data_IF_584383654925
#
_entry.id   IF_584383654925
#
_cell.length_a   1.000
_cell.length_b   1.000
_cell.length_c   1.000
_cell.angle_alpha   90.00
_cell.angle_beta   90.00
_cell.angle_gamma   90.00
#
_symmetry.space_group_name_H-M   'P 1'
#
loop_
_entity.id
_entity.type
_entity.pdbx_description
1 polymer ?
#
# COMPACT_ATOMS: atom_id res chain seq x y z
N UNK A 1 -28.53 50.42 -48.87
CA UNK A 1 -28.59 49.95 -47.57
C UNK A 1 -27.99 48.84 -47.31
N UNK A 2 -26.13 48.62 -46.79
CA UNK A 2 -25.54 47.71 -47.18
C UNK A 2 -25.17 47.31 -45.48
N UNK A 3 -25.38 46.08 -45.34
CA UNK A 3 -25.07 45.60 -43.77
C UNK A 3 -23.33 45.60 -44.02
N UNK A 4 -22.55 46.46 -42.99
CA UNK A 4 -21.10 45.68 -43.10
C UNK A 4 -20.81 45.07 -42.11
N UNK A 5 -20.61 43.56 -42.61
CA UNK A 5 -20.16 42.32 -41.92
C UNK A 5 -18.91 42.79 -41.06
N UNK A 6 -18.49 42.94 -39.63
CA UNK A 6 -17.52 43.20 -38.65
C UNK A 6 -17.34 41.95 -38.47
N UNK A 7 -16.08 41.72 -39.52
CA UNK A 7 -15.02 40.53 -39.37
C UNK A 7 -14.26 40.71 -38.08
N UNK A 8 -14.38 39.95 -37.43
CA UNK A 8 -13.25 40.08 -35.76
C UNK A 8 -12.39 39.12 -36.01
N UNK A 9 -10.96 39.39 -36.33
CA UNK A 9 -9.61 38.78 -36.03
C UNK A 9 -9.54 39.14 -34.82
N UNK A 10 -9.61 37.69 -34.09
CA UNK A 10 -9.49 38.00 -32.70
C UNK A 10 -9.53 37.21 -31.61
N UNK A 11 -10.25 35.98 -32.04
CA UNK A 11 -10.09 34.70 -31.36
C UNK A 11 -8.90 33.88 -31.61
N UNK A 12 -7.69 34.16 -31.31
CA UNK A 12 -6.05 33.44 -30.82
C UNK A 12 -6.73 32.88 -29.33
N UNK A 13 -7.33 31.73 -29.68
CA UNK A 13 -7.31 30.77 -28.83
C UNK A 13 -6.31 30.26 -28.45
N UNK A 14 -5.64 31.15 -27.26
CA UNK A 14 -4.81 30.37 -26.75
C UNK A 14 -4.67 29.04 -26.49
N UNK A 15 -4.49 27.92 -27.30
CA UNK A 15 -4.64 26.38 -26.45
C UNK A 15 -3.62 26.24 -25.80
N UNK A 16 -3.46 26.65 -24.70
CA UNK A 16 -2.90 26.19 -23.13
C UNK A 16 -2.67 24.57 -23.48
N UNK A 17 -1.87 24.39 -23.71
CA UNK A 17 -1.38 22.55 -23.74
C UNK A 17 -1.71 21.89 -22.77
N UNK A 18 -2.24 21.44 -22.19
CA UNK A 18 -2.25 20.97 -20.50
C UNK A 18 -1.39 20.30 -20.32
N UNK A 19 -0.50 20.72 -19.09
CA UNK A 19 1.01 20.53 -18.98
C UNK A 19 0.51 19.00 -18.54
N UNK A 20 1.60 17.92 -19.10
CA UNK A 20 1.56 16.48 -18.83
C UNK A 20 2.10 16.40 -17.41
N UNK A 21 1.39 15.44 -16.51
CA UNK A 21 2.39 14.74 -15.18
C UNK A 21 2.68 13.51 -15.80
N UNK A 22 3.61 13.43 -15.29
CA UNK A 22 4.70 11.70 -15.36
C UNK A 22 4.73 11.59 -14.14
N UNK A 23 3.89 10.20 -13.37
CA UNK A 23 3.55 9.72 -12.13
C UNK A 23 4.64 8.28 -12.28
N UNK A 24 5.39 8.16 -11.03
CA UNK A 24 5.94 6.73 -11.14
C UNK A 24 5.43 5.74 -10.16
N UNK A 25 4.64 4.91 -11.13
CA UNK A 25 3.53 3.94 -10.33
C UNK A 25 4.95 2.94 -10.42
N UNK A 26 5.82 2.27 -11.21
CA UNK A 26 6.69 1.25 -10.64
C UNK A 26 6.67 1.34 -9.45
N UNK A 27 7.58 2.65 -9.11
CA UNK A 27 8.50 2.59 -7.38
C UNK A 27 7.09 2.22 -6.52
N UNK A 28 5.59 3.25 -6.43
CA UNK A 28 5.18 2.16 -5.35
C UNK A 28 4.48 1.43 -5.18
N UNK A 29 4.35 0.33 -6.22
CA UNK A 29 4.06 -1.05 -6.09
C UNK A 29 4.93 -1.58 -5.55
N UNK A 30 6.67 -1.51 -5.48
CA UNK A 30 7.97 -2.14 -5.31
C UNK A 30 7.63 -1.60 -3.79
N UNK A 31 7.45 -0.25 -3.77
CA UNK A 31 7.60 0.32 -1.86
C UNK A 31 6.68 -0.37 -0.91
N UNK A 32 5.72 -0.14 -1.44
CA UNK A 32 4.51 -1.57 -0.97
C UNK A 32 4.78 -2.94 -0.79
N UNK A 33 5.56 -3.32 -1.64
CA UNK A 33 5.85 -4.74 -1.45
C UNK A 33 7.13 -4.69 -0.45
N UNK A 34 7.73 -3.67 -0.38
CA UNK A 34 8.80 -3.66 1.01
C UNK A 34 8.26 -3.36 2.40
N UNK A 35 6.84 -2.75 2.33
CA UNK A 35 6.31 -2.69 3.33
C UNK A 35 5.53 -4.14 4.06
N UNK A 36 4.84 -4.57 3.10
CA UNK A 36 4.49 -5.86 3.19
C UNK A 36 5.70 -6.73 3.97
N UNK A 37 6.57 -6.99 2.86
CA UNK A 37 7.72 -7.86 3.46
C UNK A 37 8.33 -7.82 4.90
N UNK A 38 8.98 -6.65 4.71
CA UNK A 38 9.33 -5.49 6.30
C UNK A 38 8.53 -6.34 7.80
N UNK A 39 6.88 -6.08 7.57
CA UNK A 39 5.87 -6.41 8.56
C UNK A 39 5.86 -7.76 8.63
N UNK A 40 5.71 -8.69 7.17
CA UNK A 40 5.28 -9.91 7.61
C UNK A 40 6.46 -10.99 8.15
N UNK A 41 7.84 -10.50 7.80
CA UNK A 41 8.51 -10.72 8.20
C UNK A 41 9.09 -11.25 9.88
N UNK A 42 8.27 -9.54 10.15
CA UNK A 42 8.36 -9.32 11.64
C UNK A 42 7.42 -10.39 12.81
N UNK A 43 5.98 -10.32 12.08
CA UNK A 43 5.00 -11.29 12.28
C UNK A 43 5.43 -12.55 12.48
N UNK A 44 6.30 -13.26 11.35
CA UNK A 44 6.02 -14.24 11.25
C UNK A 44 7.40 -14.59 12.20
N UNK A 45 8.43 -13.90 12.57
CA UNK A 45 9.66 -14.33 13.20
C UNK A 45 8.93 -14.22 14.51
N UNK A 46 8.15 -12.96 15.48
CA UNK A 46 7.72 -13.62 16.34
C UNK A 46 6.85 -14.26 16.63
N UNK A 47 5.67 -14.85 15.34
CA UNK A 47 5.06 -16.21 16.01
C UNK A 47 5.68 -17.55 15.88
N UNK A 48 7.02 -17.60 15.15
CA UNK A 48 7.73 -18.75 15.36
C UNK A 48 8.50 -18.35 16.53
N UNK A 49 8.87 -17.21 17.36
CA UNK A 49 9.55 -17.44 19.07
C UNK A 49 8.13 -17.59 19.90
N UNK A 50 6.78 -16.56 19.95
CA UNK A 50 6.13 -17.51 20.75
C UNK A 50 5.19 -19.14 20.62
N UNK A 51 5.95 -19.51 19.27
CA UNK A 51 5.38 -20.98 19.27
C UNK A 51 6.18 -21.58 19.91
N UNK A 52 7.70 -21.27 20.18
CA UNK A 52 8.59 -22.22 21.00
C UNK A 52 9.00 -21.98 22.44
N UNK A 53 9.29 -20.33 22.30
CA UNK A 53 9.77 -19.88 23.63
C UNK A 53 8.79 -19.02 24.30
N UNK A 54 7.98 -18.21 23.48
CA UNK A 54 7.02 -17.13 24.38
C UNK A 54 6.22 -17.39 25.15
N UNK A 55 5.83 -16.72 25.95
CA UNK A 55 4.65 -16.92 26.79
C UNK A 55 3.68 -15.80 26.65
N UNK A 56 2.27 -16.18 26.89
CA UNK A 56 1.30 -14.97 27.10
C UNK A 56 1.68 -13.51 27.93
N UNK A 57 1.39 -12.49 27.67
CA UNK A 57 1.60 -11.45 28.56
C UNK A 57 0.59 -11.44 30.34
N UNK A 58 -0.70 -12.50 30.04
CA UNK A 58 -1.63 -12.86 30.62
C UNK A 58 -0.65 -13.89 32.12
N UNK A 59 0.18 -14.17 31.65
CA UNK A 59 0.99 -15.38 33.13
C UNK A 59 1.59 -13.81 34.09
N UNK A 60 1.74 -12.87 33.82
CA UNK A 60 2.32 -11.90 34.66
C UNK A 60 1.14 -11.35 35.79
N UNK A 61 -0.43 -11.76 35.29
CA UNK A 61 -1.13 -11.37 36.18
C UNK A 61 -2.14 -12.24 36.64
N UNK A 62 -1.71 -13.58 36.25
CA UNK A 62 -1.97 -15.06 36.91
C UNK A 62 -0.92 -15.55 38.21
N UNK A 63 -1.73 -15.91 39.21
CA UNK A 63 -1.33 -16.69 40.42
C UNK A 63 -0.47 -18.26 39.19
N UNK A 64 -1.53 -19.04 38.68
CA UNK A 64 -0.93 -19.95 38.22
C UNK A 64 -0.87 -19.81 36.45
N UNK A 65 0.04 -20.57 36.09
CA UNK A 65 0.78 -19.75 34.97
C UNK A 65 0.04 -20.43 33.65
N UNK A 66 -0.58 -20.07 32.87
CA UNK A 66 -2.13 -20.29 31.57
C UNK A 66 -3.14 -20.89 31.95
N UNK A 67 -3.18 -20.00 33.33
CA UNK A 67 -4.82 -20.07 33.72
C UNK A 67 -5.91 -19.33 32.99
N UNK A 68 -5.61 -17.68 32.65
CA UNK A 68 -6.41 -17.26 31.31
C UNK A 68 -6.69 -17.82 29.99
N UNK A 69 -5.39 -17.95 29.57
CA UNK A 69 -4.75 -18.51 28.19
C UNK A 69 -4.47 -19.87 28.29
N UNK A 70 -4.48 -20.98 27.73
CA UNK A 70 -4.62 -22.27 27.79
C UNK A 70 -3.22 -22.32 26.65
N UNK A 71 -2.38 -22.92 26.84
CA UNK A 71 -1.39 -23.39 25.88
C UNK A 71 -1.77 -23.96 24.77
N UNK A 72 -2.80 -24.61 24.40
CA UNK A 72 -3.63 -24.83 23.21
C UNK A 72 -3.38 -23.73 22.56
N UNK A 73 -4.44 -22.58 22.76
CA UNK A 73 -5.00 -21.27 22.41
C UNK A 73 -3.56 -20.19 22.35
N UNK A 74 -2.51 -20.76 22.72
CA UNK A 74 -1.45 -19.74 22.95
C UNK A 74 -0.92 -20.18 21.25
N UNK A 75 -0.77 -22.06 21.10
CA UNK A 75 -0.20 -22.18 19.65
C UNK A 75 -0.96 -21.82 18.50
N UNK A 76 -2.45 -21.88 18.93
CA UNK A 76 -3.14 -21.60 17.53
C UNK A 76 -2.90 -19.70 17.15
N UNK A 77 -2.91 -19.10 18.24
CA UNK A 77 -2.78 -18.02 18.18
C UNK A 77 -1.20 -17.89 17.56
N UNK A 78 -0.38 -18.03 18.00
CA UNK A 78 0.68 -18.04 17.63
C UNK A 78 1.03 -18.83 16.14
N UNK A 79 0.59 -19.87 15.76
CA UNK A 79 -0.17 -20.05 14.04
C UNK A 79 -0.70 -19.42 13.07
N UNK A 80 -1.54 -18.53 14.04
CA UNK A 80 -2.26 -17.23 12.96
C UNK A 80 -1.26 -16.12 12.29
N UNK A 81 -0.33 -16.12 13.56
CA UNK A 81 0.69 -14.88 13.44
C UNK A 81 1.74 -15.50 11.68
N UNK A 82 2.32 -16.56 12.44
CA UNK A 82 3.16 -17.34 11.56
C UNK A 82 2.31 -16.95 10.10
N UNK A 83 0.57 -17.85 9.72
CA UNK A 83 0.43 -17.89 8.66
C UNK A 83 0.34 -16.43 8.14
N UNK A 84 -0.21 -15.55 8.93
CA UNK A 84 -0.70 -14.45 8.51
C UNK A 84 0.55 -13.32 7.62
N UNK A 85 2.03 -13.67 8.67
CA UNK A 85 3.04 -12.84 8.75
C UNK A 85 3.45 -13.56 7.02
N UNK A 86 3.42 -14.81 6.70
CA UNK A 86 3.64 -15.64 5.26
C UNK A 86 3.01 -15.22 4.27
N UNK A 87 1.86 -15.28 4.37
CA UNK A 87 0.53 -14.41 3.55
C UNK A 87 1.19 -12.98 3.06
N UNK A 88 1.88 -11.94 3.79
CA UNK A 88 2.00 -11.10 3.51
C UNK A 88 3.82 -11.00 3.01
N UNK A 89 4.23 -12.12 2.76
CA UNK A 89 5.75 -12.41 2.27
C UNK A 89 5.04 -12.22 0.93
N UNK A 90 3.93 -13.28 0.84
CA UNK A 90 3.23 -13.61 -0.35
C UNK A 90 3.14 -12.45 -1.03
N UNK A 91 2.32 -11.75 -0.39
CA UNK A 91 1.78 -11.11 -1.07
C UNK A 91 3.02 -9.99 -1.63
N UNK A 92 4.12 -9.59 -0.97
CA UNK A 92 5.15 -8.73 -0.93
C UNK A 92 5.99 -9.25 -2.65
N UNK A 93 6.23 -10.65 -2.81
CA UNK A 93 6.42 -11.24 -3.46
C UNK A 93 6.00 -10.93 -4.77
N UNK A 94 4.09 -11.48 -4.95
CA UNK A 94 3.90 -10.55 -5.63
C UNK A 94 3.43 -9.49 -6.50
N UNK A 95 3.89 -8.23 -5.95
CA UNK A 95 3.42 -7.15 -5.64
C UNK A 95 4.79 -6.98 -6.33
N UNK A 96 6.18 -7.57 -6.17
CA UNK A 96 7.44 -7.32 -6.74
C UNK A 96 7.48 -7.89 -8.47
N UNK A 97 6.70 -8.73 -8.12
CA UNK A 97 6.59 -9.59 -9.58
C UNK A 97 5.88 -8.22 -10.77
N UNK A 98 4.46 -8.35 -9.95
CA UNK A 98 3.25 -7.56 -10.44
C UNK A 98 4.66 -6.07 -10.91
N UNK A 99 4.98 -5.46 -10.57
CA UNK A 99 6.00 -4.58 -10.66
C UNK A 99 6.97 -4.55 -11.87
N UNK A 100 7.29 -5.79 -12.12
CA UNK A 100 7.90 -5.48 -13.21
C UNK A 100 7.49 -5.98 -14.62
N UNK A 101 6.02 -5.62 -14.45
CA UNK A 101 5.14 -5.76 -15.75
C UNK A 101 4.61 -4.86 -16.03
N UNK A 102 4.59 -3.52 -14.61
CA UNK A 102 4.08 -2.65 -15.45
C UNK A 102 5.23 -1.50 -15.69
N UNK A 103 4.77 -0.10 -16.71
CA UNK A 103 5.46 0.77 -17.14
C UNK A 103 6.41 1.42 -15.86
N UNK A 104 7.37 1.68 -16.10
CA UNK A 104 7.73 3.26 -14.66
C UNK A 104 7.20 4.16 -14.71
N UNK A 105 7.23 4.77 -15.74
CA UNK A 105 6.09 6.34 -15.79
C UNK A 105 4.62 5.89 -16.16
N UNK A 106 3.82 6.67 -15.63
CA UNK A 106 2.07 7.12 -16.45
C UNK A 106 2.34 8.37 -16.89
N UNK A 107 1.84 8.57 -17.96
CA UNK A 107 1.47 10.17 -18.02
C UNK A 107 -0.12 10.80 -18.59
N UNK A 108 -0.56 11.27 -17.15
CA UNK A 108 -1.73 12.27 -17.29
C UNK A 108 -1.90 13.28 -17.52
N UNK A 109 -3.14 14.21 -17.47
CA UNK A 109 -2.98 15.81 -17.56
C UNK A 109 -3.31 16.00 -16.51
N UNK A 110 -2.15 17.32 -16.50
CA UNK A 110 -2.19 17.57 -15.35
C UNK A 110 -3.55 17.91 -14.40
N UNK A 111 -3.60 17.31 -13.37
CA UNK A 111 -4.92 18.04 -12.67
C UNK A 111 -5.14 19.16 -12.08
N UNK A 112 -6.02 19.88 -12.44
CA UNK A 112 -6.21 21.31 -12.17
C UNK A 112 -6.88 21.16 -11.12
N UNK A 113 -5.78 21.86 -9.96
CA UNK A 113 -6.49 21.85 -8.29
C UNK A 113 -7.14 22.81 -8.48
N UNK A 114 -9.04 22.76 -7.88
CA UNK A 114 -9.90 23.54 -7.58
C UNK A 114 -9.74 23.89 -6.60
N UNK A 115 -9.05 25.73 -6.65
CA UNK A 115 -8.81 25.93 -4.81
C UNK A 115 -10.19 26.69 -4.17
N UNK A 116 -11.19 25.76 -4.49
CA UNK A 116 -12.76 25.82 -3.73
C UNK A 116 -12.92 25.15 -2.83
N UNK A 117 -12.08 24.26 -2.45
CA UNK A 117 -12.01 23.71 -1.23
C UNK A 117 -11.36 24.15 -0.18
#
# INVERSE_FOLDING_TARGET
MGKKEYFRPGLFFNMVMPSQEKIIIRGLIRSAGWIFCVWGCIVTLRGVWDAFWGEPEANYFSSVKWEFITQEQWHRYSGFEISYGLACIGIAYLLWKFSSLVPEFYTRPAQQYDERL
#
